data_IF_445481748896
#
_entry.id   IF_445481748896
#
_cell.length_a   1.000
_cell.length_b   1.000
_cell.length_c   1.000
_cell.angle_alpha   90.00
_cell.angle_beta   90.00
_cell.angle_gamma   90.00
#
_symmetry.space_group_name_H-M   'P 1'
#
loop_
_entity.id
_entity.type
_entity.pdbx_description
1 polymer ?
#
# COMPACT_ATOMS: atom_id res chain seq x y z
N UNK A 1 44.17 6.93 -7.96
CA UNK A 1 44.08 5.52 -7.07
C UNK A 1 42.33 4.79 -7.16
N UNK A 2 42.24 3.83 -7.84
CA UNK A 2 41.17 3.37 -7.81
C UNK A 2 41.18 2.00 -6.47
N UNK A 3 40.23 2.65 -5.81
CA UNK A 3 40.16 1.37 -4.81
C UNK A 3 39.24 0.31 -4.67
N UNK A 4 39.56 -0.95 -4.67
CA UNK A 4 39.00 -1.83 -4.99
C UNK A 4 38.06 -2.11 -3.98
N UNK A 5 36.85 -2.38 -3.89
CA UNK A 5 35.37 -2.65 -2.86
C UNK A 5 35.40 -4.22 -2.48
N UNK A 6 35.78 -4.52 -1.46
CA UNK A 6 35.86 -5.97 -1.00
C UNK A 6 34.06 -6.17 -1.05
N UNK A 7 34.29 -7.65 -1.60
CA UNK A 7 32.84 -8.04 -2.22
C UNK A 7 31.89 -8.41 -1.09
N UNK A 8 32.49 -8.81 -0.09
CA UNK A 8 32.16 -9.77 1.09
C UNK A 8 31.71 -8.90 2.44
N UNK A 9 31.06 -7.66 2.01
CA UNK A 9 30.94 -6.62 2.94
C UNK A 9 29.55 -7.42 3.80
N UNK A 10 28.98 -7.68 2.55
CA UNK A 10 27.44 -8.46 2.62
C UNK A 10 27.43 -9.75 3.74
N UNK A 11 28.36 -10.21 3.89
CA UNK A 11 28.24 -12.20 4.08
C UNK A 11 28.53 -11.54 5.46
N UNK A 12 27.84 -12.09 6.59
CA UNK A 12 28.28 -12.42 7.69
C UNK A 12 29.48 -13.35 8.01
N UNK A 13 30.64 -12.75 8.57
CA UNK A 13 31.91 -13.61 9.19
C UNK A 13 30.92 -15.08 10.22
N UNK A 14 31.38 -16.24 9.88
CA UNK A 14 31.27 -17.41 10.34
C UNK A 14 32.38 -17.13 11.64
N UNK A 15 31.94 -16.92 12.86
CA UNK A 15 32.93 -17.13 13.81
C UNK A 15 32.57 -18.01 14.57
N UNK A 16 31.72 -19.08 14.88
CA UNK A 16 31.67 -20.40 15.41
C UNK A 16 31.54 -21.69 14.41
N UNK A 17 32.72 -21.90 13.75
CA UNK A 17 32.56 -23.05 13.10
C UNK A 17 31.56 -22.47 11.91
N UNK A 18 30.36 -23.32 11.27
CA UNK A 18 29.46 -22.91 9.83
C UNK A 18 28.86 -21.74 10.54
N UNK A 19 28.60 -21.43 11.64
CA UNK A 19 27.33 -20.42 12.20
C UNK A 19 28.00 -19.19 12.34
N UNK A 20 27.47 -18.30 11.82
CA UNK A 20 27.39 -16.98 12.13
C UNK A 20 27.16 -16.78 13.37
N UNK A 21 27.52 -15.03 13.92
CA UNK A 21 27.08 -14.99 15.59
C UNK A 21 25.84 -15.10 15.62
N UNK A 22 24.52 -14.11 14.87
CA UNK A 22 23.40 -14.20 15.30
C UNK A 22 22.65 -15.80 15.35
N UNK A 23 23.11 -16.67 14.25
CA UNK A 23 22.99 -17.89 14.26
C UNK A 23 23.17 -18.50 15.49
N UNK A 24 24.49 -18.43 16.07
CA UNK A 24 25.01 -18.86 17.21
C UNK A 24 23.73 -18.42 18.75
N UNK A 25 23.39 -17.17 18.45
CA UNK A 25 22.58 -16.57 19.96
C UNK A 25 21.62 -17.45 19.48
N UNK A 26 20.73 -17.27 17.79
CA UNK A 26 19.21 -18.00 17.70
C UNK A 26 19.34 -19.54 18.63
N UNK A 27 20.35 -20.19 18.27
CA UNK A 27 20.27 -21.18 18.71
C UNK A 27 20.94 -21.86 19.73
N UNK A 28 21.57 -20.92 20.37
CA UNK A 28 22.07 -21.09 22.06
C UNK A 28 21.12 -20.56 23.02
N UNK A 29 20.48 -18.98 22.51
CA UNK A 29 19.05 -18.78 23.34
C UNK A 29 17.83 -19.99 23.01
N UNK A 30 17.51 -20.56 22.11
CA UNK A 30 16.22 -21.40 22.21
C UNK A 30 16.96 -23.15 22.79
N UNK A 31 17.97 -23.69 22.85
CA UNK A 31 18.21 -24.12 23.34
C UNK A 31 18.79 -24.23 25.03
N UNK A 32 19.24 -22.88 25.56
CA UNK A 32 19.06 -22.34 26.34
C UNK A 32 17.99 -22.11 27.34
N UNK A 33 17.02 -21.81 26.15
CA UNK A 33 15.41 -21.83 26.79
C UNK A 33 14.49 -23.35 27.20
N UNK A 34 14.72 -24.34 26.74
CA UNK A 34 14.54 -25.21 26.60
C UNK A 34 15.52 -25.83 28.02
N UNK A 35 16.47 -25.89 28.28
CA UNK A 35 17.35 -26.62 29.31
C UNK A 35 16.52 -25.74 30.76
N UNK A 36 16.51 -24.58 30.34
CA UNK A 36 14.97 -23.32 31.51
C UNK A 36 14.15 -24.30 31.91
N UNK A 37 13.44 -24.54 30.55
CA UNK A 37 12.34 -25.29 30.50
C UNK A 37 11.86 -27.20 30.93
N UNK A 38 13.24 -27.68 30.96
CA UNK A 38 13.45 -28.86 31.02
C UNK A 38 13.42 -28.88 32.86
N UNK A 39 13.98 -27.84 33.30
CA UNK A 39 14.41 -27.66 34.92
C UNK A 39 13.46 -27.69 35.75
N UNK A 40 12.39 -26.46 35.30
CA UNK A 40 11.49 -26.27 35.84
C UNK A 40 10.25 -27.29 35.93
N UNK A 41 9.93 -27.80 34.38
CA UNK A 41 8.59 -29.00 34.01
C UNK A 41 8.81 -29.85 33.81
N UNK A 42 10.33 -30.64 34.24
CA UNK A 42 10.21 -31.48 33.51
C UNK A 42 10.84 -32.22 32.16
N UNK A 43 11.08 -33.14 31.57
CA UNK A 43 11.31 -34.01 30.63
C UNK A 43 9.89 -33.93 29.59
N UNK A 44 8.76 -34.39 30.23
CA UNK A 44 7.61 -34.93 29.13
C UNK A 44 7.17 -33.47 28.48
N UNK A 45 7.08 -32.53 30.00
CA UNK A 45 6.35 -31.18 29.33
C UNK A 45 7.44 -30.12 28.54
N UNK A 46 8.83 -30.13 29.10
CA UNK A 46 9.82 -29.39 28.29
C UNK A 46 10.16 -30.23 26.66
N UNK A 47 9.85 -31.52 26.56
CA UNK A 47 9.84 -31.40 25.15
C UNK A 47 8.67 -31.37 24.27
N UNK A 48 7.80 -31.63 24.80
CA UNK A 48 6.25 -30.82 24.20
C UNK A 48 6.28 -29.51 23.99
N UNK A 49 6.51 -28.95 24.68
CA UNK A 49 7.05 -27.20 24.61
C UNK A 49 8.55 -26.58 23.98
N UNK A 50 9.25 -27.28 24.26
CA UNK A 50 10.54 -27.00 23.33
C UNK A 50 10.60 -27.80 22.38
N UNK A 51 10.11 -28.57 21.66
CA UNK A 51 9.94 -29.16 20.35
C UNK A 51 9.49 -28.11 19.50
N UNK A 52 8.75 -26.83 19.73
CA UNK A 52 8.48 -26.13 19.13
C UNK A 52 9.23 -25.07 19.17
N UNK A 53 9.74 -24.91 20.28
CA UNK A 53 10.95 -23.60 20.73
C UNK A 53 12.37 -23.96 19.84
N UNK A 54 12.20 -24.96 19.55
CA UNK A 54 14.03 -25.63 19.08
C UNK A 54 13.59 -25.83 17.40
N UNK A 55 12.65 -26.25 16.76
CA UNK A 55 12.06 -26.12 15.70
C UNK A 55 11.95 -24.12 15.47
N UNK A 56 11.29 -23.15 16.07
CA UNK A 56 12.06 -22.21 15.45
C UNK A 56 13.18 -21.23 15.91
N UNK A 57 14.01 -22.02 16.51
CA UNK A 57 15.22 -21.38 16.69
C UNK A 57 16.28 -21.70 15.37
N UNK A 58 15.54 -22.92 15.09
CA UNK A 58 16.40 -23.39 13.69
C UNK A 58 16.01 -22.96 12.61
N UNK A 59 14.87 -22.75 12.51
CA UNK A 59 14.21 -21.62 11.54
C UNK A 59 14.38 -20.25 11.38
N UNK A 60 14.93 -19.88 12.70
CA UNK A 60 15.74 -18.45 12.80
C UNK A 60 17.10 -18.19 12.51
N UNK A 61 17.79 -19.69 12.44
CA UNK A 61 18.82 -19.73 12.04
C UNK A 61 19.50 -19.81 11.04
N UNK A 62 18.41 -21.01 9.91
CA UNK A 62 18.69 -21.52 8.88
C UNK A 62 17.78 -21.45 8.08
N UNK A 63 16.92 -20.96 8.19
CA UNK A 63 15.33 -20.46 7.11
C UNK A 63 15.73 -19.44 6.91
N UNK A 64 14.94 -19.55 5.09
CA UNK A 64 15.49 -18.38 3.91
C UNK A 64 13.92 -17.87 3.31
N UNK A 65 13.57 -16.85 3.43
CA UNK A 65 12.57 -16.65 2.03
C UNK A 65 12.95 -15.91 1.78
N UNK A 66 12.73 -15.99 -0.13
CA UNK A 66 13.15 -14.87 -1.65
C UNK A 66 14.51 -14.95 -1.01
N UNK A 67 15.58 -15.33 -0.25
CA UNK A 67 16.83 -15.54 -0.30
C UNK A 67 17.35 -14.73 0.95
N UNK A 68 16.20 -14.09 1.55
CA UNK A 68 16.56 -13.35 2.87
C UNK A 68 16.20 -14.40 3.95
N UNK A 69 16.97 -14.09 5.27
CA UNK A 69 17.03 -14.82 6.58
C UNK A 69 15.76 -14.64 6.70
N UNK A 70 15.32 -15.71 7.35
CA UNK A 70 13.76 -15.47 8.20
C UNK A 70 13.41 -14.80 8.99
N UNK A 71 14.34 -14.13 9.64
CA UNK A 71 14.40 -12.72 10.75
C UNK A 71 13.51 -12.09 10.58
N UNK A 72 14.10 -11.30 8.94
CA UNK A 72 13.26 -10.45 7.94
C UNK A 72 11.56 -10.44 7.87
N UNK A 73 11.49 -11.33 7.92
CA UNK A 73 10.21 -12.09 7.19
C UNK A 73 9.32 -11.97 9.05
N UNK A 74 9.83 -12.47 9.81
CA UNK A 74 9.34 -12.42 11.39
C UNK A 74 9.14 -10.84 11.61
N UNK A 75 10.48 -10.17 11.36
CA UNK A 75 10.06 -8.46 11.45
C UNK A 75 9.14 -7.68 10.75
N UNK A 76 8.96 -8.28 9.70
CA UNK A 76 7.96 -7.47 8.64
C UNK A 76 6.35 -7.98 8.80
N UNK A 77 6.48 -9.16 9.61
CA UNK A 77 5.02 -9.86 10.28
C UNK A 77 4.58 -9.36 11.68
N UNK A 78 5.59 -9.12 12.55
CA UNK A 78 5.46 -8.21 13.64
C UNK A 78 5.31 -6.81 13.32
N UNK A 79 5.82 -5.80 12.23
CA UNK A 79 5.52 -4.79 12.18
C UNK A 79 4.38 -5.24 11.92
N UNK A 80 3.85 -5.91 10.63
CA UNK A 80 2.51 -5.82 10.11
C UNK A 80 1.13 -5.55 11.22
N UNK A 81 1.93 -6.93 12.24
CA UNK A 81 0.45 -7.21 12.98
C UNK A 81 0.48 -5.88 14.10
N UNK A 82 1.54 -5.13 14.32
CA UNK A 82 1.03 -4.38 15.52
C UNK A 82 1.20 -2.92 14.85
N UNK A 83 1.08 -2.47 13.08
CA UNK A 83 1.05 -1.82 12.77
C UNK A 83 -0.54 -0.78 12.72
N UNK A 84 -0.96 0.44 12.67
CA UNK A 84 -2.03 1.24 12.57
C UNK A 84 -2.24 0.35 10.65
N UNK A 85 -3.40 0.18 10.29
CA UNK A 85 -3.82 -0.23 9.37
C UNK A 85 -4.29 0.70 8.51
N UNK A 86 -3.74 1.73 7.73
CA UNK A 86 -4.45 2.76 7.41
C UNK A 86 -4.72 2.73 6.07
N UNK A 87 -6.28 2.44 5.75
CA UNK A 87 -7.37 2.75 4.74
C UNK A 87 -7.45 3.48 4.17
N UNK A 88 -6.37 4.06 3.31
CA UNK A 88 -5.78 4.92 2.31
C UNK A 88 -6.63 4.47 0.70
N UNK A 89 -8.37 4.63 1.19
CA UNK A 89 -8.35 4.64 -0.43
C UNK A 89 -8.09 6.18 -1.52
N UNK A 90 -6.86 5.60 -2.09
CA UNK A 90 -6.51 6.75 -3.18
C UNK A 90 -7.19 6.64 -4.33
N UNK A 91 -8.28 7.76 -4.57
CA UNK A 91 -8.93 7.58 -5.59
C UNK A 91 -7.73 8.91 -6.80
N UNK A 92 -6.97 7.61 -7.20
CA UNK A 92 -5.75 7.98 -8.48
C UNK A 92 -7.01 8.67 -9.59
N UNK A 93 -6.92 9.56 -9.92
CA UNK A 93 -7.87 10.20 -10.66
C UNK A 93 -6.78 10.06 -11.82
N UNK A 94 -7.04 9.20 -12.91
CA UNK A 94 -6.29 8.84 -14.18
C UNK A 94 -6.12 10.09 -14.83
N UNK A 95 -4.86 10.75 -14.54
CA UNK A 95 -4.21 11.57 -15.22
C UNK A 95 -3.79 10.76 -16.33
N UNK A 96 -4.72 11.14 -17.31
CA UNK A 96 -4.03 10.81 -18.86
C UNK A 96 -2.37 11.33 -18.97
N UNK A 97 -1.77 9.94 -19.54
CA UNK A 97 -0.57 11.01 -20.12
C UNK A 97 -0.93 11.76 -21.06
N UNK A 98 -0.36 13.17 -20.72
CA UNK A 98 -0.59 14.35 -21.23
C UNK A 98 0.65 13.69 -22.31
N UNK A 99 -0.05 12.71 -23.64
CA UNK A 99 0.82 12.14 -24.70
C UNK A 99 1.99 13.57 -25.17
N UNK A 100 3.21 14.04 -24.89
CA UNK A 100 3.77 14.94 -25.61
C UNK A 100 4.19 14.11 -26.93
N UNK A 101 3.79 15.22 -28.04
CA UNK A 101 3.78 14.77 -29.43
C UNK A 101 3.86 13.08 -30.21
N UNK A 102 1.91 13.73 -30.40
CA UNK A 102 1.85 13.43 -31.84
C UNK A 102 0.83 13.98 -32.46
N UNK A 103 1.19 14.66 -33.47
CA UNK A 103 0.33 15.11 -34.49
C UNK A 103 -0.37 13.72 -35.22
N UNK A 104 -1.59 13.55 -34.60
CA UNK A 104 -2.48 12.49 -36.05
C UNK A 104 -3.43 13.55 -36.10
N UNK A 105 -3.54 13.57 -37.58
CA UNK A 105 -4.71 13.83 -38.54
C UNK A 105 -5.99 12.78 -38.05
N UNK A 106 -6.91 13.22 -37.28
CA UNK A 106 -8.26 12.44 -37.07
C UNK A 106 -9.27 13.53 -37.50
N UNK A 107 -9.92 12.88 -39.07
CA UNK A 107 -10.65 13.46 -40.10
C UNK A 107 -12.10 13.38 -39.07
N UNK A 108 -12.61 15.13 -38.90
CA UNK A 108 -14.04 15.44 -37.85
C UNK A 108 -15.23 14.28 -38.41
N UNK A 109 -15.30 13.12 -37.66
CA UNK A 109 -16.34 12.42 -37.33
C UNK A 109 -17.50 12.87 -36.52
N UNK A 110 -18.11 13.14 -35.87
CA UNK A 110 -18.69 13.67 -34.90
C UNK A 110 -18.40 15.15 -33.99
N UNK A 111 -18.12 16.03 -34.79
CA UNK A 111 -18.41 17.60 -34.80
C UNK A 111 -19.52 17.63 -34.02
N UNK A 112 -19.71 17.38 -32.47
CA UNK A 112 -20.51 18.04 -31.37
C UNK A 112 -20.38 19.60 -31.50
N UNK A 113 -21.39 20.18 -31.96
CA UNK A 113 -21.43 21.81 -31.66
C UNK A 113 -20.84 22.32 -30.33
N UNK A 114 -19.56 23.13 -30.08
CA UNK A 114 -19.32 23.03 -29.10
C UNK A 114 -19.98 24.65 -28.95
N UNK A 115 -20.89 24.49 -28.16
CA UNK A 115 -21.85 25.98 -27.89
C UNK A 115 -20.79 27.21 -26.97
N UNK A 116 -20.76 27.96 -27.39
CA UNK A 116 -19.87 28.71 -27.31
C UNK A 116 -19.99 29.05 -25.67
N UNK A 117 -19.72 29.04 -24.62
CA UNK A 117 -20.15 30.02 -23.58
C UNK A 117 -21.19 31.22 -23.29
N UNK A 118 -20.67 32.13 -24.80
CA UNK A 118 -21.72 33.12 -24.87
C UNK A 118 -22.53 32.37 -24.98
N UNK A 119 -22.83 31.48 -25.88
CA UNK A 119 -24.80 31.38 -26.49
C UNK A 119 -25.32 30.42 -25.43
N UNK A 120 -24.52 29.65 -24.46
CA UNK A 120 -24.95 29.20 -23.26
C UNK A 120 -25.70 30.47 -22.22
N UNK A 121 -25.29 31.38 -22.21
CA UNK A 121 -25.55 32.36 -21.26
C UNK A 121 -26.50 33.34 -22.02
N UNK A 122 -27.00 33.49 -23.26
CA UNK A 122 -27.41 33.92 -23.85
C UNK A 122 -28.87 33.80 -24.07
N UNK A 123 -28.67 31.76 -24.14
CA UNK A 123 -30.05 31.05 -23.74
C UNK A 123 -30.78 31.35 -22.54
N UNK A 124 -29.79 30.96 -21.87
CA UNK A 124 -30.18 31.29 -20.02
C UNK A 124 -30.80 32.26 -19.77
N UNK A 125 -30.59 33.68 -20.48
CA UNK A 125 -30.81 34.71 -20.42
C UNK A 125 -32.45 35.02 -20.99
N UNK A 126 -32.24 34.38 -22.05
CA UNK A 126 -33.90 34.31 -22.82
C UNK A 126 -35.20 33.72 -22.40
N UNK A 127 -34.35 32.18 -21.78
CA UNK A 127 -35.27 31.69 -21.07
C UNK A 127 -35.88 32.68 -19.88
N UNK A 128 -34.78 32.75 -18.50
CA UNK A 128 -35.16 33.91 -17.45
C UNK A 128 -36.55 35.54 -17.73
N UNK A 129 -36.25 35.58 -18.97
CA UNK A 129 -36.88 37.17 -19.33
C UNK A 129 -38.35 36.20 -19.93
N UNK A 130 -38.10 34.73 -20.85
CA UNK A 130 -39.70 34.41 -20.83
C UNK A 130 -40.76 34.17 -19.78
N UNK A 131 -39.71 33.38 -19.18
CA UNK A 131 -40.38 32.92 -17.22
C UNK A 131 -40.90 33.88 -16.69
N UNK A 132 -40.04 35.54 -16.46
CA UNK A 132 -40.27 36.68 -15.81
C UNK A 132 -41.41 37.46 -16.71
N UNK A 133 -41.91 37.06 -18.22
CA UNK A 133 -43.00 37.65 -18.58
C UNK A 133 -43.99 37.30 -18.87
N UNK A 134 -44.30 35.76 -18.70
CA UNK A 134 -45.60 34.53 -18.30
C UNK A 134 -46.01 34.86 -17.33
N UNK A 135 -44.98 35.13 -16.25
CA UNK A 135 -45.27 34.96 -14.51
C UNK A 135 -45.86 36.40 -14.33
N UNK A 136 -45.61 37.77 -14.80
CA UNK A 136 -46.11 38.66 -14.52
C UNK A 136 -47.77 38.88 -15.42
N UNK A 137 -47.93 38.19 -16.46
CA UNK A 137 -48.52 38.02 -17.28
C UNK A 137 -50.05 37.22 -16.45
N UNK A 138 -50.30 35.57 -16.09
CA UNK A 138 -50.60 35.27 -14.75
C UNK A 138 -51.29 36.50 -13.80
N UNK A 139 -50.34 36.70 -13.06
CA UNK A 139 -50.38 37.95 -11.78
C UNK A 139 -51.70 38.82 -12.32
N UNK A 140 -50.98 39.49 -13.45
CA UNK A 140 -52.73 40.79 -13.93
C UNK A 140 -53.60 40.36 -14.42
N UNK A 141 -53.94 38.67 -14.83
CA UNK A 141 -55.03 38.13 -15.45
C UNK A 141 -55.56 38.04 -14.22
N UNK A 142 -55.07 36.93 -13.07
CA UNK A 142 -55.40 36.85 -11.77
C UNK A 142 -56.43 38.06 -10.95
N UNK A 143 -55.28 39.47 -11.10
CA UNK A 143 -56.15 40.29 -10.73
C UNK A 143 -57.11 41.35 -11.67
N UNK A 144 -57.40 41.12 -12.97
CA UNK A 144 -58.85 41.29 -13.53
C UNK A 144 -59.88 40.55 -13.21
N UNK A 145 -60.06 39.10 -12.72
CA UNK A 145 -60.90 38.52 -12.12
C UNK A 145 -61.41 38.49 -11.05
N UNK A 146 -60.85 39.53 -10.33
CA UNK A 146 -62.07 39.79 -8.59
C UNK A 146 -61.82 41.13 -9.01
#
# INVERSE_FOLDING_TARGET
MQFQVPQFIEIEDKIIGPLTFRQFVYLAGAGGFVVILYTFLGLYLALLLGAPIILFGAALAFYKINNRPFIYALEAAFYYAFSKKLYLWKHEQKTLPQKAGQEKNIPPLLSIPRLSQNKLKDLSWSLDIQESMYAGTKENELRRTN
#
